data_IF_415141379351
#
_entry.id   IF_415141379351
#
_cell.length_a   1.000
_cell.length_b   1.000
_cell.length_c   1.000
_cell.angle_alpha   90.00
_cell.angle_beta   90.00
_cell.angle_gamma   90.00
#
_symmetry.space_group_name_H-M   'P 1'
#
loop_
_entity.id
_entity.type
_entity.pdbx_description
1 polymer ?
#
# COMPACT_ATOMS: atom_id res chain seq x y z
N UNK A 1 21.01 -12.97 1.99
CA UNK A 1 19.66 -14.25 1.61
C UNK A 1 19.28 -14.16 0.52
N UNK A 2 19.29 -14.70 -0.80
CA UNK A 2 18.61 -14.21 -2.24
C UNK A 2 16.99 -14.95 -2.20
N UNK A 3 16.32 -14.47 -1.87
CA UNK A 3 14.90 -15.09 -2.51
C UNK A 3 14.92 -15.72 -3.74
N UNK A 4 15.43 -17.02 -3.36
CA UNK A 4 15.24 -17.87 -4.69
C UNK A 4 13.43 -18.10 -4.68
N UNK A 5 12.64 -17.40 -5.53
CA UNK A 5 11.70 -17.94 -5.90
C UNK A 5 12.19 -19.23 -7.22
N UNK A 6 11.52 -20.43 -6.63
CA UNK A 6 11.67 -21.80 -7.13
C UNK A 6 10.86 -21.58 -8.41
N UNK A 7 11.70 -21.41 -9.84
CA UNK A 7 10.61 -20.85 -11.23
C UNK A 7 10.58 -22.85 -11.49
N UNK A 8 9.44 -22.91 -12.09
CA UNK A 8 9.19 -24.29 -12.76
C UNK A 8 10.01 -24.40 -14.07
N UNK A 9 11.03 -24.09 -14.26
CA UNK A 9 11.40 -24.47 -16.10
C UNK A 9 10.63 -25.41 -16.46
N UNK A 10 9.37 -24.98 -17.79
CA UNK A 10 9.36 -25.83 -18.39
C UNK A 10 9.25 -24.36 -19.74
N UNK A 11 10.14 -23.98 -20.47
CA UNK A 11 9.72 -23.33 -21.81
C UNK A 11 8.65 -24.56 -22.72
N UNK A 12 7.66 -23.84 -23.04
CA UNK A 12 7.03 -24.03 -24.09
C UNK A 12 6.85 -22.73 -25.21
N UNK A 13 7.61 -22.24 -26.10
CA UNK A 13 8.02 -20.79 -26.77
C UNK A 13 6.49 -20.59 -27.29
N UNK A 14 6.22 -19.83 -26.88
CA UNK A 14 4.85 -18.90 -27.27
C UNK A 14 5.27 -18.23 -28.49
N UNK A 15 4.93 -18.16 -29.66
CA UNK A 15 5.24 -18.26 -30.72
C UNK A 15 5.68 -17.13 -31.19
N UNK A 16 6.84 -16.25 -31.77
CA UNK A 16 6.64 -14.87 -32.20
C UNK A 16 6.23 -14.28 -32.14
N UNK A 17 6.07 -13.39 -31.27
CA UNK A 17 5.43 -11.64 -31.77
C UNK A 17 6.66 -10.82 -31.72
N UNK A 18 7.75 -10.64 -32.50
CA UNK A 18 8.36 -10.28 -33.09
C UNK A 18 8.15 -8.66 -33.45
N UNK A 19 7.57 -7.65 -32.94
CA UNK A 19 7.45 -6.77 -32.79
C UNK A 19 8.89 -5.51 -31.81
N UNK A 20 9.73 -4.72 -32.12
CA UNK A 20 10.19 -4.56 -31.06
C UNK A 20 9.08 -3.65 -30.00
N UNK A 21 8.65 -3.97 -29.14
CA UNK A 21 7.71 -3.66 -27.84
C UNK A 21 8.01 -2.05 -27.63
N UNK A 22 9.21 -1.50 -27.71
CA UNK A 22 9.37 -0.04 -27.59
C UNK A 22 8.42 0.91 -28.18
N UNK A 23 7.93 0.27 -29.57
CA UNK A 23 7.53 0.91 -30.35
C UNK A 23 5.86 0.57 -29.61
N UNK A 24 5.27 -0.20 -28.89
CA UNK A 24 4.49 -0.61 -29.00
C UNK A 24 3.38 0.44 -27.96
N UNK A 25 3.67 1.35 -27.11
CA UNK A 25 3.64 2.30 -25.90
C UNK A 25 3.74 3.68 -26.29
N UNK A 26 3.06 4.44 -25.86
CA UNK A 26 3.41 5.89 -26.14
C UNK A 26 4.16 6.31 -25.25
N UNK A 27 5.41 7.33 -25.82
CA UNK A 27 6.34 7.85 -25.08
C UNK A 27 6.14 8.45 -24.02
N UNK A 28 5.19 9.49 -23.58
CA UNK A 28 4.58 9.79 -22.60
C UNK A 28 4.15 8.97 -21.51
N UNK A 29 3.31 7.64 -21.91
CA UNK A 29 3.26 6.93 -20.85
C UNK A 29 4.66 6.45 -20.63
N UNK A 30 5.21 5.87 -20.88
CA UNK A 30 6.29 5.37 -20.71
C UNK A 30 7.22 6.10 -19.79
N UNK A 31 7.47 7.73 -20.04
CA UNK A 31 8.23 8.42 -19.14
C UNK A 31 8.07 8.34 -17.92
N UNK A 32 6.35 8.62 -17.65
CA UNK A 32 5.37 8.53 -16.63
C UNK A 32 5.52 6.89 -15.72
N UNK A 33 5.77 5.74 -16.78
CA UNK A 33 6.06 4.71 -15.74
C UNK A 33 7.70 4.49 -15.31
N UNK A 34 8.36 5.36 -15.72
CA UNK A 34 10.15 5.52 -15.38
C UNK A 34 10.06 6.19 -13.71
N UNK A 35 9.09 7.11 -14.08
CA UNK A 35 8.83 8.58 -12.89
C UNK A 35 8.29 7.13 -11.96
N UNK A 36 6.93 6.35 -11.94
CA UNK A 36 6.65 5.98 -10.92
C UNK A 36 7.86 4.47 -10.50
N UNK A 37 8.30 4.48 -11.20
CA UNK A 37 8.99 3.06 -11.20
C UNK A 37 10.34 3.85 -10.27
N UNK A 38 11.34 5.35 -10.25
CA UNK A 38 11.85 5.54 -9.55
C UNK A 38 11.32 5.98 -8.23
N UNK A 39 9.82 6.85 -8.04
CA UNK A 39 9.11 6.67 -6.89
C UNK A 39 9.02 5.62 -6.11
N UNK A 40 8.41 4.56 -6.50
CA UNK A 40 8.29 3.32 -5.89
C UNK A 40 9.98 2.77 -5.23
N UNK A 41 10.58 2.62 -6.01
CA UNK A 41 12.32 2.46 -5.59
C UNK A 41 12.92 3.53 -4.54
N UNK A 42 12.68 5.13 -4.44
CA UNK A 42 13.04 5.90 -3.72
C UNK A 42 11.98 5.51 -2.33
N UNK A 43 10.69 5.36 -2.72
CA UNK A 43 10.32 4.40 -1.26
C UNK A 43 10.30 3.49 -0.48
N UNK A 44 10.69 2.48 -1.27
CA UNK A 44 11.83 1.21 -0.98
C UNK A 44 12.51 1.64 0.06
N UNK A 45 13.17 2.63 -0.76
CA UNK A 45 14.67 2.90 0.20
C UNK A 45 14.55 3.80 1.60
N UNK A 46 13.76 4.61 1.57
CA UNK A 46 13.05 5.32 2.45
C UNK A 46 12.91 4.20 3.89
N UNK A 47 11.81 3.13 3.41
CA UNK A 47 11.39 1.98 4.12
C UNK A 47 12.94 1.48 4.58
N UNK A 48 13.37 1.14 4.07
CA UNK A 48 14.80 0.12 4.42
C UNK A 48 15.61 1.12 5.15
N UNK A 49 15.76 2.28 4.91
CA UNK A 49 16.39 2.81 6.66
C UNK A 49 15.77 2.81 7.55
N UNK A 50 14.67 3.08 7.60
CA UNK A 50 14.06 3.05 8.91
C UNK A 50 14.02 1.75 9.69
N UNK A 51 14.23 0.74 9.10
CA UNK A 51 14.60 -1.20 10.20
C UNK A 51 13.10 -1.32 10.23
N UNK A 52 11.94 -0.92 9.59
CA UNK A 52 10.57 -0.96 9.69
C UNK A 52 10.10 -2.18 9.50
N UNK A 53 8.13 -2.10 9.77
CA UNK A 53 7.68 -3.75 9.18
C UNK A 53 6.56 -2.46 8.54
N UNK A 54 6.10 -3.17 7.29
CA UNK A 54 5.34 -2.06 6.53
C UNK A 54 4.12 -1.85 7.02
N UNK A 55 3.73 -1.39 7.24
CA UNK A 55 1.83 -1.14 7.58
C UNK A 55 1.48 -1.92 8.85
N UNK A 56 2.37 -1.89 9.47
CA UNK A 56 2.19 -2.27 10.99
C UNK A 56 1.10 -1.14 11.70
N UNK A 57 1.16 0.03 11.55
CA UNK A 57 0.86 0.84 12.12
C UNK A 57 -0.71 0.95 11.82
N UNK A 58 -1.32 0.89 10.54
CA UNK A 58 -2.40 0.74 9.53
C UNK A 58 -3.27 -1.02 10.11
N UNK A 59 -3.26 -1.32 11.21
CA UNK A 59 -4.37 -2.63 10.82
C UNK A 59 -5.87 -2.18 10.78
N UNK A 60 -6.61 -3.48 10.02
CA UNK A 60 -7.98 -3.20 9.84
C UNK A 60 -8.76 -2.02 10.43
N UNK A 61 -8.88 -1.98 11.66
CA UNK A 61 -9.57 -0.90 12.26
C UNK A 61 -9.16 0.13 11.99
N UNK A 62 -7.81 0.53 11.83
CA UNK A 62 -7.67 1.76 11.43
C UNK A 62 -7.58 2.53 9.87
N UNK A 63 -7.64 1.56 9.16
CA UNK A 63 -7.97 1.66 7.34
C UNK A 63 -9.44 1.70 7.48
N UNK A 64 -10.37 1.03 8.24
CA UNK A 64 -11.81 1.07 8.76
C UNK A 64 -12.04 2.90 8.81
N UNK A 65 -11.38 3.09 9.95
CA UNK A 65 -11.88 4.37 10.69
C UNK A 65 -11.35 5.38 9.50
N UNK A 66 -10.76 5.19 9.18
CA UNK A 66 -10.14 6.25 7.55
C UNK A 66 -10.91 6.04 6.55
N UNK A 67 -10.91 5.34 6.43
CA UNK A 67 -12.61 5.03 4.84
C UNK A 67 -13.80 5.54 5.74
N UNK A 68 -14.04 5.53 7.04
CA UNK A 68 -15.17 5.99 7.23
C UNK A 68 -15.19 7.93 7.37
N UNK A 69 -14.15 8.39 7.51
CA UNK A 69 -13.67 9.60 8.15
C UNK A 69 -13.55 10.28 6.60
N UNK A 70 -12.92 9.83 5.66
CA UNK A 70 -13.00 10.49 4.53
C UNK A 70 -14.50 9.91 3.53
N UNK A 71 -14.96 9.28 3.92
CA UNK A 71 -16.49 9.24 3.83
C UNK A 71 -17.33 10.46 4.38
N UNK A 72 -16.99 10.74 5.61
CA UNK A 72 -18.21 11.43 6.19
C UNK A 72 -17.57 12.99 5.46
N UNK A 73 -16.52 12.93 5.02
CA UNK A 73 -16.13 14.03 4.49
C UNK A 73 -16.01 14.51 2.77
N UNK A 74 -16.92 13.61 2.33
CA UNK A 74 -16.70 13.41 0.90
C UNK A 74 -15.71 13.47 -0.30
N UNK A 75 -14.12 12.60 0.45
CA UNK A 75 -13.12 13.05 0.25
C UNK A 75 -12.96 11.54 -0.92
N UNK A 76 -11.96 11.82 -1.80
CA UNK A 76 -11.98 11.00 -2.75
C UNK A 76 -10.91 9.93 -2.23
N UNK A 77 -10.77 8.35 -2.91
CA UNK A 77 -10.52 7.19 -2.36
C UNK A 77 -8.89 7.49 -2.39
N UNK A 78 -8.46 8.14 -3.18
CA UNK A 78 -6.73 8.87 -3.44
C UNK A 78 -6.33 9.16 -2.32
N UNK A 79 -6.96 10.39 -1.22
CA UNK A 79 -6.87 10.85 -0.25
C UNK A 79 -6.93 10.06 0.94
N UNK A 80 -7.28 8.94 0.86
CA UNK A 80 -7.68 7.60 1.77
C UNK A 80 -6.43 7.05 1.91
N UNK A 81 -6.33 6.18 0.99
CA UNK A 81 -5.05 5.17 0.85
C UNK A 81 -3.59 6.04 0.87
N UNK A 82 -3.38 7.57 0.40
CA UNK A 82 -2.54 8.42 0.92
C UNK A 82 -2.49 8.66 2.13
N UNK A 83 -3.33 8.94 3.03
CA UNK A 83 -3.62 9.31 3.99
C UNK A 83 -3.39 7.87 4.97
N UNK A 84 -3.51 6.42 4.61
CA UNK A 84 -3.17 5.85 6.03
C UNK A 84 -1.72 5.44 5.52
N UNK A 85 -1.27 5.58 3.92
CA UNK A 85 0.52 5.55 3.98
C UNK A 85 1.12 6.76 4.71
N UNK A 86 0.65 7.69 4.80
CA UNK A 86 1.52 8.65 5.41
C UNK A 86 0.95 8.47 7.07
N UNK A 87 0.48 8.28 7.89
CA UNK A 87 -0.24 7.56 9.01
C UNK A 87 0.91 6.66 9.69
N UNK A 88 0.87 5.08 8.72
CA UNK A 88 1.46 4.17 8.63
C UNK A 88 3.33 4.72 8.80
N UNK A 89 3.79 5.43 8.19
CA UNK A 89 5.26 6.02 7.97
C UNK A 89 5.42 7.21 9.28
N UNK A 90 4.16 7.67 9.24
CA UNK A 90 4.56 9.14 10.51
C UNK A 90 4.55 8.18 11.97
N UNK A 91 3.73 6.67 12.29
CA UNK A 91 3.35 6.72 13.44
C UNK A 91 4.59 5.32 13.56
N UNK A 92 5.71 4.89 12.34
CA UNK A 92 6.71 4.50 12.76
C UNK A 92 7.74 5.01 12.77
N UNK A 93 8.11 6.22 11.86
CA UNK A 93 8.71 7.42 12.59
C UNK A 93 9.00 8.22 13.97
N UNK A 94 7.62 8.46 14.59
CA UNK A 94 7.56 8.93 15.34
C UNK A 94 7.55 8.31 16.77
N UNK A 95 7.49 6.91 16.81
CA UNK A 95 7.65 6.01 17.57
C UNK A 95 8.85 5.37 18.14
N UNK A 96 9.81 5.23 16.91
CA UNK A 96 11.51 5.26 16.94
C UNK A 96 11.74 6.47 17.20
N UNK A 97 11.72 7.31 17.10
CA UNK A 97 12.24 8.59 17.39
C UNK A 97 12.11 8.81 18.97
N UNK A 98 11.05 8.38 19.59
CA UNK A 98 10.47 8.63 21.04
C UNK A 98 11.60 6.93 22.21
N UNK A 99 11.27 6.39 21.11
CA UNK A 99 12.16 4.80 21.48
C UNK A 99 13.54 5.48 21.90
N UNK A 100 14.43 5.78 20.96
CA UNK A 100 15.52 6.38 20.52
C UNK A 100 16.07 7.36 22.10
N UNK A 101 15.34 8.01 22.16
CA UNK A 101 15.18 9.67 22.88
C UNK A 101 15.16 8.85 24.45
N UNK A 102 14.44 7.40 24.49
CA UNK A 102 14.42 7.20 25.94
C UNK A 102 15.55 6.29 26.37
N UNK A 103 16.07 5.54 25.75
CA UNK A 103 17.29 5.01 25.18
C UNK A 103 17.86 5.78 25.35
N UNK A 104 18.49 7.06 24.87
CA UNK A 104 19.63 8.01 25.44
C UNK A 104 19.79 8.94 27.08
N UNK A 105 18.09 9.07 27.13
CA UNK A 105 17.99 9.62 27.88
C UNK A 105 18.65 8.00 29.73
N UNK A 106 18.41 7.42 29.08
CA UNK A 106 18.46 6.78 31.01
C UNK A 106 19.01 5.23 30.47
N UNK A 107 20.12 4.59 31.05
CA UNK A 107 20.47 3.42 30.73
C UNK A 107 19.50 2.69 31.84
N UNK A 108 18.71 2.62 32.82
CA UNK A 108 17.82 1.89 33.39
C UNK A 108 16.46 1.35 32.55
N UNK A 109 16.36 0.11 32.10
CA UNK A 109 15.14 -0.60 31.42
C UNK A 109 14.03 -0.02 32.24
N UNK A 110 13.98 -0.34 33.37
CA UNK A 110 12.68 0.27 34.25
C UNK A 110 12.35 1.06 33.88
N UNK A 111 13.10 2.83 34.02
CA UNK A 111 12.93 3.52 33.69
C UNK A 111 12.53 4.11 32.22
N UNK A 112 13.41 3.34 31.63
CA UNK A 112 12.73 3.32 30.26
C UNK A 112 11.39 2.68 29.82
N UNK A 113 11.00 2.16 30.32
CA UNK A 113 10.00 1.32 30.34
C UNK A 113 7.94 1.66 30.85
N UNK A 114 8.75 2.35 32.26
CA UNK A 114 7.83 3.80 32.70
C UNK A 114 7.81 4.91 31.58
N UNK A 115 8.65 5.35 31.00
CA UNK A 115 9.38 6.52 30.29
C UNK A 115 7.88 6.37 29.20
N UNK A 116 8.32 4.53 28.19
CA UNK A 116 7.42 4.34 27.21
C UNK A 116 5.76 4.17 27.44
N UNK A 117 5.77 3.84 28.44
CA UNK A 117 4.20 3.38 28.76
C UNK A 117 3.63 4.84 28.77
N UNK A 118 4.14 5.72 29.46
CA UNK A 118 3.23 7.29 29.04
C UNK A 118 3.50 7.84 28.58
N UNK A 119 4.37 7.83 27.72
CA UNK A 119 4.49 7.79 25.90
C UNK A 119 3.08 7.59 25.08
N UNK A 120 3.20 6.47 25.37
CA UNK A 120 2.25 5.27 24.44
C UNK A 120 1.22 5.66 24.64
N UNK A 121 0.74 5.82 25.97
CA UNK A 121 -0.61 5.87 26.53
C UNK A 121 -1.10 7.56 25.77
N UNK A 122 -0.12 8.45 25.98
CA UNK A 122 -0.38 9.85 24.82
C UNK A 122 -0.49 9.82 23.67
N UNK A 123 0.36 9.08 23.09
CA UNK A 123 0.42 8.93 21.49
C UNK A 123 -1.38 8.13 21.38
N UNK A 124 -1.58 7.03 22.06
CA UNK A 124 -3.22 6.99 21.62
C UNK A 124 -4.26 7.73 22.06
N UNK A 125 -4.40 8.46 23.03
CA UNK A 125 -5.24 9.82 23.22
C UNK A 125 -4.76 10.90 21.90
N UNK A 126 -4.05 10.90 21.05
CA UNK A 126 -3.85 11.84 20.30
C UNK A 126 -3.84 11.24 18.54
N UNK A 127 -4.46 9.66 18.83
CA UNK A 127 -4.11 9.03 17.37
C UNK A 127 -5.29 9.39 16.25
N UNK A 128 -6.40 9.64 16.94
CA UNK A 128 -7.08 10.57 15.74
C UNK A 128 -7.08 11.76 15.39
N UNK A 129 -6.72 12.21 16.38
CA UNK A 129 -5.81 14.03 15.82
C UNK A 129 -4.51 13.15 14.83
N UNK A 130 -3.96 12.75 14.97
CA UNK A 130 -2.72 12.32 14.27
C UNK A 130 -3.34 11.75 12.97
N UNK A 131 -4.05 10.66 12.83
CA UNK A 131 -5.31 10.55 11.28
C UNK A 131 -5.84 11.40 10.65
N UNK A 132 -6.40 12.47 11.50
CA UNK A 132 -6.99 13.70 10.41
C UNK A 132 -6.04 14.09 9.80
N UNK A 133 -4.86 14.75 10.80
CA UNK A 133 -3.71 15.58 10.27
C UNK A 133 -3.27 15.00 9.06
N UNK A 134 -2.97 13.40 8.85
CA UNK A 134 -2.60 12.61 7.95
C UNK A 134 -3.77 13.05 6.72
N UNK A 135 -4.72 13.15 7.00
CA UNK A 135 -5.98 12.95 5.84
C UNK A 135 -5.95 14.61 5.39
N UNK A 136 -5.61 15.79 6.29
CA UNK A 136 -5.35 17.03 6.03
C UNK A 136 -4.43 17.07 4.86
N UNK A 137 -3.30 16.64 5.04
CA UNK A 137 -1.79 16.60 4.34
C UNK A 137 -2.08 15.65 3.06
N UNK A 138 -2.50 14.85 3.16
CA UNK A 138 -3.25 14.10 1.63
C UNK A 138 -4.43 14.87 0.94
N UNK A 139 -5.14 15.61 1.18
CA UNK A 139 -6.31 16.49 0.75
C UNK A 139 -5.60 17.68 0.13
N UNK A 140 -4.48 17.99 1.10
CA UNK A 140 -3.90 19.17 0.06
C UNK A 140 -2.93 18.53 -1.02
N UNK A 141 -2.13 17.64 -0.64
CA UNK A 141 -2.13 16.78 -2.24
C UNK A 141 -2.28 16.40 -3.00
N UNK A 142 -3.71 16.06 -2.91
CA UNK A 142 -4.59 15.56 -3.96
C UNK A 142 -5.59 16.62 -4.72
N UNK A 143 -6.21 17.48 -3.62
CA UNK A 143 -7.59 18.35 -3.80
C UNK A 143 -7.00 19.86 -3.99
N UNK A 144 -5.70 20.10 -3.90
CA UNK A 144 -4.77 21.56 -4.25
C UNK A 144 -6.37 22.53 -3.73
N UNK A 145 -6.93 23.07 -4.46
CA UNK A 145 -8.03 24.10 -3.31
C UNK A 145 -9.22 23.48 -3.12
N UNK A 146 -9.75 22.23 -2.49
CA UNK A 146 -10.50 21.94 -2.29
C UNK A 146 -10.24 21.07 -1.01
N UNK A 147 -8.87 21.39 -0.62
CA UNK A 147 -8.08 20.67 0.79
C UNK A 147 -9.37 20.90 2.03
N UNK A 148 -8.65 19.59 2.34
CA UNK A 148 -9.96 19.31 4.19
C UNK A 148 -9.04 20.48 5.03
N UNK A 149 -10.08 21.86 5.38
CA UNK A 149 -9.69 22.29 6.21
C UNK A 149 -9.35 22.42 7.81
N UNK A 150 -8.62 22.78 7.86
CA UNK A 150 -8.45 22.51 9.83
C UNK A 150 -9.71 23.09 10.70
N UNK A 151 -10.64 23.66 10.43
CA UNK A 151 -11.85 23.96 11.26
C UNK A 151 -13.06 23.10 10.38
N UNK A 152 -12.95 22.21 9.03
CA UNK A 152 -13.58 21.42 9.36
C UNK A 152 -13.33 19.81 10.53
N UNK A 153 -12.06 19.47 10.41
CA UNK A 153 -10.98 18.84 11.32
C UNK A 153 -11.79 19.19 12.89
N UNK A 154 -11.82 20.95 13.50
CA UNK A 154 -12.18 21.10 14.44
C UNK A 154 -13.49 20.59 14.75
N UNK A 155 -14.50 20.93 13.75
CA UNK A 155 -15.92 20.58 14.26
C UNK A 155 -16.11 19.10 14.15
N UNK A 156 -15.69 18.08 13.28
CA UNK A 156 -15.55 16.69 13.68
C UNK A 156 -15.29 16.37 14.86
N UNK A 157 -13.81 16.94 15.25
CA UNK A 157 -13.32 16.31 16.35
C UNK A 157 -13.95 17.06 17.70
N UNK A 158 -14.81 18.27 17.62
CA UNK A 158 -15.82 17.79 18.92
C UNK A 158 -17.56 17.75 18.58
N UNK A 159 -17.50 17.05 17.68
CA UNK A 159 -18.93 16.22 17.25
C UNK A 159 -18.46 14.84 18.02
N UNK A 160 -17.12 14.09 17.77
CA UNK A 160 -16.28 12.91 18.11
C UNK A 160 -16.12 13.20 20.44
N UNK A 161 -16.23 14.24 20.67
CA UNK A 161 -16.00 14.38 22.18
C UNK A 161 -14.42 14.67 22.64
N UNK A 162 -13.74 15.41 20.99
CA UNK A 162 -12.88 15.98 21.16
C UNK A 162 -12.51 17.15 21.27
N UNK A 163 -12.36 18.34 22.17
CA UNK A 163 -12.37 19.85 22.16
C UNK A 163 -10.65 20.32 22.11
N UNK A 164 -10.21 19.87 20.91
CA UNK A 164 -9.50 20.22 20.20
C UNK A 164 -9.31 22.22 19.63
N UNK A 165 -8.21 22.83 19.70
CA UNK A 165 -8.64 24.28 18.81
C UNK A 165 -7.70 24.19 17.52
N UNK A 166 -7.98 25.00 16.93
CA UNK A 166 -7.50 25.52 15.32
C UNK A 166 -5.81 25.26 15.30
N UNK A 167 -5.27 25.79 16.62
CA UNK A 167 -3.85 25.84 16.88
C UNK A 167 -3.31 24.57 17.20
N UNK A 168 -3.77 23.77 17.99
CA UNK A 168 -3.01 22.46 18.15
C UNK A 168 -3.86 21.53 17.32
N UNK A 169 -4.96 21.69 16.05
CA UNK A 169 -4.62 20.99 14.94
C UNK A 169 -3.87 21.12 13.81
N UNK A 170 -3.53 22.56 13.31
CA UNK A 170 -2.30 23.27 12.96
C UNK A 170 -1.35 22.75 13.43
N UNK A 171 -1.07 22.69 14.72
CA UNK A 171 0.40 22.02 14.98
C UNK A 171 0.32 20.96 14.90
N UNK A 172 -0.69 19.97 15.19
CA UNK A 172 -0.33 18.05 14.63
C UNK A 172 -0.25 18.09 13.51
N UNK A 173 -0.77 19.01 12.25
CA UNK A 173 -0.35 18.67 11.03
C UNK A 173 0.92 19.11 10.55
N UNK A 174 1.32 20.24 11.07
CA UNK A 174 3.06 20.41 11.22
C UNK A 174 3.92 19.68 11.49
N UNK A 175 3.44 18.89 12.80
CA UNK A 175 3.90 17.57 12.99
C UNK A 175 4.65 16.60 12.52
N UNK A 176 3.40 16.00 11.72
CA UNK A 176 3.55 15.15 11.03
C UNK A 176 4.44 15.15 10.05
N UNK A 177 4.18 16.52 9.15
CA UNK A 177 4.83 16.68 8.12
C UNK A 177 6.41 16.83 7.93
N UNK A 178 6.84 17.55 9.45
CA UNK A 178 7.45 17.58 9.47
C UNK A 178 8.39 16.53 10.44
N UNK A 179 7.96 15.45 10.56
CA UNK A 179 8.35 14.52 11.22
C UNK A 179 8.81 13.35 9.81
N UNK A 180 7.82 13.31 8.82
CA UNK A 180 8.47 12.81 7.68
C UNK A 180 9.61 13.26 6.86
N UNK A 181 10.24 14.57 7.45
CA UNK A 181 11.49 15.30 6.97
C UNK A 181 10.74 16.08 5.55
N UNK A 182 9.53 16.35 5.70
CA UNK A 182 8.89 16.87 4.42
C UNK A 182 8.59 15.79 3.19
N UNK A 183 8.86 14.78 3.68
CA UNK A 183 8.59 14.07 2.40
C UNK A 183 7.72 12.67 2.23
N UNK A 184 6.52 13.26 1.24
CA UNK A 184 5.17 12.14 1.43
C UNK A 184 5.07 12.11 0.47
N UNK A 185 4.70 10.94 -0.17
CA UNK A 185 4.59 10.50 -2.08
C UNK A 185 3.42 11.63 -2.08
N UNK A 186 3.83 11.71 -3.72
CA UNK A 186 2.99 12.64 -4.64
C UNK A 186 2.20 11.88 -5.76
N UNK A 187 2.46 10.14 -5.75
CA UNK A 187 2.36 9.62 -6.23
C UNK A 187 1.21 8.38 -5.07
N UNK A 188 -0.08 8.37 -5.49
CA UNK A 188 -1.17 7.40 -4.97
C UNK A 188 -0.65 5.75 -5.42
N UNK A 189 -1.85 4.61 -5.03
CA UNK A 189 -1.94 3.89 -5.92
C UNK A 189 -2.68 3.70 -6.85
N UNK A 190 -3.39 4.08 -6.85
CA UNK A 190 -3.80 4.84 -8.26
C UNK A 190 -3.30 5.11 -9.21
N UNK A 191 -2.53 5.89 -8.96
CA UNK A 191 -1.16 6.43 -10.45
C UNK A 191 -0.86 5.34 -10.99
N UNK A 192 -0.48 4.41 -10.30
CA UNK A 192 0.23 3.16 -10.97
C UNK A 192 -0.94 2.03 -11.23
N UNK A 193 -2.21 2.06 -10.82
CA UNK A 193 -3.65 1.05 -11.35
C UNK A 193 -3.81 1.85 -12.66
N UNK A 194 -3.85 3.42 -12.95
CA UNK A 194 -3.93 3.76 -13.79
C UNK A 194 -3.34 3.65 -15.34
N UNK A 195 -2.03 3.70 -14.76
CA UNK A 195 -0.73 3.68 -15.61
C UNK A 195 -1.09 2.40 -16.55
N UNK A 196 -1.15 1.69 -15.55
CA UNK A 196 -1.53 0.25 -16.01
C UNK A 196 -2.56 -0.62 -16.96
N UNK A 197 -3.22 0.21 -16.29
CA UNK A 197 -4.95 -0.39 -17.46
C UNK A 197 -4.79 0.84 -18.35
N UNK A 198 -3.95 1.54 -18.50
CA UNK A 198 -3.51 2.13 -19.75
C UNK A 198 -2.75 1.70 -21.18
N UNK A 199 -2.13 0.57 -20.07
CA UNK A 199 -1.31 -0.01 -20.90
C UNK A 199 -2.18 -1.35 -21.36
N UNK A 200 -2.61 -1.64 -20.90
CA UNK A 200 -3.64 -2.63 -20.96
C UNK A 200 -4.57 -2.39 -22.08
N UNK A 201 -5.26 -1.41 -22.42
CA UNK A 201 -6.08 -0.84 -23.04
C UNK A 201 -6.25 -1.47 -24.75
N UNK A 202 -4.97 -1.49 -25.21
CA UNK A 202 -4.17 -2.12 -26.06
C UNK A 202 -4.71 -3.42 -26.34
N UNK A 203 -5.05 -4.57 -25.14
CA UNK A 203 -5.17 -5.48 -25.15
C UNK A 203 -6.82 -6.32 -24.68
N UNK A 204 -7.54 -5.14 -24.18
CA UNK A 204 -8.95 -5.20 -23.84
C UNK A 204 -9.38 -3.83 -24.35
N UNK A 205 -10.67 -3.83 -24.64
CA UNK A 205 -11.58 -2.33 -24.88
C UNK A 205 -12.32 -2.31 -23.51
N UNK A 206 -12.13 -3.11 -22.54
CA UNK A 206 -13.40 -3.36 -21.10
C UNK A 206 -12.69 -2.66 -19.77
N UNK A 207 -12.03 -1.77 -20.21
CA UNK A 207 -10.91 -1.43 -18.85
C UNK A 207 -11.98 -0.23 -18.59
N UNK A 208 -12.79 0.46 -19.22
CA UNK A 208 -14.06 1.55 -18.32
C UNK A 208 -14.79 0.76 -17.34
N UNK A 209 -15.09 -0.86 -17.38
CA UNK A 209 -15.34 -1.52 -16.81
C UNK A 209 -14.75 -2.34 -14.84
N UNK A 210 -13.00 -2.07 -15.66
CA UNK A 210 -12.22 -2.53 -14.26
C UNK A 210 -11.84 -1.44 -13.71
N UNK A 211 -12.33 -0.23 -13.52
CA UNK A 211 -11.49 0.83 -12.51
C UNK A 211 -12.58 0.83 -11.52
N UNK A 212 -13.65 0.86 -11.93
CA UNK A 212 -14.90 0.32 -10.63
C UNK A 212 -14.55 -0.42 -9.29
N UNK A 213 -14.22 -1.93 -10.11
CA UNK A 213 -13.87 -3.11 -9.95
C UNK A 213 -12.23 -2.90 -8.98
N UNK A 214 -11.47 -2.36 -9.46
CA UNK A 214 -9.92 -2.19 -9.26
C UNK A 214 -10.22 -1.44 -7.77
N UNK A 215 -10.95 -0.44 -7.48
CA UNK A 215 -11.09 0.14 -6.48
C UNK A 215 -11.75 -0.23 -5.31
N UNK A 216 -12.98 -1.37 -5.77
CA UNK A 216 -13.46 -2.20 -4.47
C UNK A 216 -12.38 -3.15 -4.32
N UNK A 217 -11.30 -3.97 -4.78
CA UNK A 217 -10.84 -4.66 -5.00
C UNK A 217 -9.18 -4.10 -3.58
N UNK A 218 -9.00 -2.92 -4.16
CA UNK A 218 -7.89 -2.12 -3.41
C UNK A 218 -8.45 -1.73 -2.15
N UNK A 219 -9.97 -1.06 -1.88
CA UNK A 219 -10.16 -1.26 -0.61
C UNK A 219 -10.08 -2.34 0.19
N UNK A 220 -10.73 -3.53 -0.20
CA UNK A 220 -10.62 -4.93 0.08
C UNK A 220 -9.23 -5.05 0.54
N UNK A 221 -8.34 -4.82 -0.23
CA UNK A 221 -6.84 -5.41 -0.13
C UNK A 221 -6.39 -4.75 0.93
N UNK A 222 -6.63 -3.58 1.14
CA UNK A 222 -6.04 -2.57 2.32
C UNK A 222 -6.65 -3.17 3.72
N UNK A 223 -8.15 -3.57 3.87
CA UNK A 223 -8.63 -3.95 4.90
C UNK A 223 -8.29 -5.23 5.30
N UNK A 224 -8.22 -5.95 4.53
CA UNK A 224 -7.01 -7.76 4.98
C UNK A 224 -5.91 -7.85 4.71
N UNK A 225 -5.12 -6.18 4.80
CA UNK A 225 -3.38 -6.54 4.28
C UNK A 225 -2.76 -7.52 4.75
N UNK A 226 -2.55 -7.30 6.27
CA UNK A 226 -1.71 -7.83 7.24
C UNK A 226 -2.54 -9.75 7.03
N UNK A 227 -3.25 -9.94 7.05
CA UNK A 227 -3.94 -11.37 6.77
C UNK A 227 -3.30 -11.87 5.25
N UNK A 228 -3.46 -10.83 4.30
CA UNK A 228 -2.80 -11.08 2.41
C UNK A 228 -1.40 -11.49 2.73
N UNK A 229 -0.63 -10.58 3.07
CA UNK A 229 0.54 -10.61 2.90
C UNK A 229 1.31 -11.53 4.17
N UNK A 230 0.85 -11.93 5.25
CA UNK A 230 1.21 -13.05 5.98
C UNK A 230 0.93 -13.95 5.19
N UNK A 231 0.09 -14.61 4.51
CA UNK A 231 -0.33 -15.80 3.48
C UNK A 231 0.52 -15.47 2.24
N UNK A 232 1.01 -14.11 2.25
CA UNK A 232 1.37 -14.36 1.12
C UNK A 232 3.76 -14.66 1.04
N UNK A 233 4.03 -14.45 2.66
CA UNK A 233 5.20 -14.89 2.64
C UNK A 233 5.16 -16.02 3.26
N UNK A 234 4.42 -16.71 3.61
CA UNK A 234 3.84 -18.28 4.08
C UNK A 234 4.15 -19.32 2.64
N UNK A 235 3.38 -18.98 1.26
CA UNK A 235 3.50 -18.98 0.44
C UNK A 235 4.98 -19.04 -0.37
N UNK A 236 5.88 -18.20 0.12
CA UNK A 236 7.19 -18.20 -0.38
C UNK A 236 7.97 -18.94 0.38
N UNK A 237 7.69 -18.87 1.51
CA UNK A 237 8.78 -19.72 2.30
C UNK A 237 7.73 -21.12 2.86
N UNK A 238 6.77 -21.54 2.81
CA UNK A 238 6.67 -22.69 3.55
C UNK A 238 6.45 -22.53 4.68
N UNK A 239 6.37 -21.44 5.59
CA UNK A 239 6.44 -21.54 7.15
C UNK A 239 5.74 -20.15 7.51
N UNK A 240 5.16 -20.08 8.69
CA UNK A 240 4.54 -19.33 9.63
C UNK A 240 5.12 -18.62 10.49
N UNK A 241 6.52 -18.92 10.49
CA UNK A 241 7.57 -18.32 11.67
C UNK A 241 8.64 -17.74 10.79
N UNK A 242 8.32 -16.27 11.08
CA UNK A 242 9.52 -15.52 10.34
C UNK A 242 10.37 -14.54 11.34
N UNK A 243 11.37 -14.51 11.54
CA UNK A 243 11.96 -13.52 12.10
C UNK A 243 11.71 -12.56 11.83
N UNK A 244 12.13 -11.65 12.94
CA UNK A 244 11.81 -9.63 12.31
C UNK A 244 12.80 -9.36 10.98
N UNK A 245 13.97 -10.28 11.54
CA UNK A 245 14.56 -9.90 9.83
C UNK A 245 14.65 -10.05 8.66
N UNK A 246 13.97 -11.45 8.26
CA UNK A 246 12.75 -11.75 7.48
C UNK A 246 11.87 -11.14 6.73
N UNK A 247 11.03 -10.33 7.98
CA UNK A 247 9.74 -9.40 8.17
C UNK A 247 10.33 -8.22 7.13
N UNK A 248 11.48 -7.35 7.53
CA UNK A 248 12.09 -6.65 7.17
C UNK A 248 12.35 -6.81 5.46
N UNK A 249 13.30 -7.70 5.78
CA UNK A 249 13.38 -8.21 4.02
C UNK A 249 12.10 -8.24 2.99
N UNK A 250 11.05 -9.04 3.37
CA UNK A 250 10.16 -9.35 2.93
C UNK A 250 9.05 -7.95 2.94
N UNK A 251 9.93 -6.61 3.71
CA UNK A 251 9.11 -5.35 3.09
C UNK A 251 8.82 -4.78 2.03
N UNK A 252 9.62 -5.33 1.41
CA UNK A 252 9.94 -4.29 0.30
C UNK A 252 8.92 -4.79 -0.67
N UNK A 253 8.64 -6.17 -0.79
CA UNK A 253 7.52 -7.26 -1.71
C UNK A 253 6.35 -6.18 -1.38
N UNK A 254 5.93 -5.80 -0.21
CA UNK A 254 4.86 -5.38 0.66
C UNK A 254 4.47 -3.94 0.36
N UNK A 255 6.02 -3.30 0.30
CA UNK A 255 5.81 -1.79 -0.09
C UNK A 255 5.75 -1.23 -1.94
N UNK A 256 5.87 -2.82 -2.70
CA UNK A 256 5.91 -2.53 -3.74
C UNK A 256 4.54 -2.05 -4.67
N UNK A 257 4.94 -1.16 -5.07
CA UNK A 257 3.07 -0.21 -5.41
C UNK A 257 2.75 -1.21 -6.64
N UNK A 258 3.72 -1.53 -7.77
CA UNK A 258 3.73 -2.30 -8.78
C UNK A 258 3.08 -3.75 -8.71
N UNK A 259 3.76 -4.58 -7.59
CA UNK A 259 3.17 -5.57 -7.33
C UNK A 259 1.69 -5.25 -7.16
N UNK A 260 1.07 -4.55 -6.25
CA UNK A 260 0.04 -4.50 -5.97
C UNK A 260 -1.05 -3.65 -6.57
N UNK A 261 -0.58 -2.78 -7.67
CA UNK A 261 -1.17 -2.76 -8.44
C UNK A 261 -1.70 -3.29 -9.55
N UNK A 262 -0.64 -4.34 -10.00
CA UNK A 262 -0.83 -5.40 -11.05
C UNK A 262 -1.47 -6.55 -10.68
N UNK A 263 -1.56 -6.95 -9.39
CA UNK A 263 -2.07 -7.93 -8.58
C UNK A 263 -3.91 -7.77 -8.58
N UNK A 264 -4.16 -5.91 -8.51
CA UNK A 264 -5.45 -5.34 -8.16
C UNK A 264 -6.04 -5.48 -9.48
N UNK A 265 -5.69 -5.36 -10.29
CA UNK A 265 -6.02 -5.73 -11.87
C UNK A 265 -6.36 -6.80 -12.60
N UNK A 266 -5.22 -7.59 -11.90
CA UNK A 266 -5.51 -8.91 -12.92
C UNK A 266 -6.57 -9.47 -11.78
N UNK A 267 -6.39 -9.25 -10.39
CA UNK A 267 -8.25 -10.02 -9.29
C UNK A 267 -9.20 -9.62 -9.95
N UNK A 268 -9.57 -8.15 -10.07
CA UNK A 268 -10.57 -7.42 -11.28
C UNK A 268 -11.12 -8.07 -12.75
N UNK A 269 -9.89 -8.21 -13.31
CA UNK A 269 -10.06 -9.04 -14.53
C UNK A 269 -10.45 -10.47 -14.00
N UNK A 270 -9.99 -11.27 -13.16
CA UNK A 270 -10.49 -12.74 -12.99
C UNK A 270 -12.31 -12.58 -12.23
N UNK A 271 -12.27 -11.68 -11.49
CA UNK A 271 -13.69 -10.91 -10.90
C UNK A 271 -14.84 -10.89 -11.93
N UNK A 272 -14.18 -10.18 -13.52
CA UNK A 272 -15.14 -9.96 -13.98
C UNK A 272 -14.95 -11.14 -15.23
N UNK A 273 -14.72 -11.77 -15.03
CA UNK A 273 -14.15 -12.82 -16.19
C UNK A 273 -14.31 -12.34 -17.09
N UNK A 274 -13.34 -11.37 -17.59
CA UNK A 274 -13.64 -10.62 -18.99
C UNK A 274 -12.96 -12.01 -19.91
N UNK A 275 -13.99 -11.67 -21.16
CA UNK A 275 -13.05 -12.36 -22.46
C UNK A 275 -12.89 -12.03 -23.34
N UNK A 276 -12.21 -10.83 -23.37
CA UNK A 276 -11.05 -10.37 -24.23
C UNK A 276 -9.81 -10.70 -23.70
N UNK A 277 -9.09 -10.91 -21.92
CA UNK A 277 -7.90 -11.17 -21.61
C UNK A 277 -8.16 -11.56 -20.24
N UNK A 278 -7.26 -12.88 -20.16
CA UNK A 278 -7.32 -13.38 -19.08
C UNK A 278 -6.70 -13.44 -17.75
N UNK A 279 -6.35 -13.80 -16.58
CA UNK A 279 -5.72 -14.01 -15.59
C UNK A 279 -3.97 -13.58 -15.55
N UNK A 280 -4.01 -14.95 -16.75
CA UNK A 280 -2.62 -15.39 -16.75
C UNK A 280 -1.72 -14.09 -17.78
N UNK A 281 -2.91 -14.15 -18.89
CA UNK A 281 -2.16 -13.21 -19.88
C UNK A 281 -1.71 -11.82 -19.49
N UNK A 282 -3.07 -11.34 -18.69
CA UNK A 282 -2.79 -10.10 -17.93
C UNK A 282 -1.39 -10.18 -17.18
N UNK A 283 -1.52 -10.97 -16.49
CA UNK A 283 0.04 -11.05 -15.54
C UNK A 283 1.30 -10.96 -16.27
N UNK A 284 1.28 -11.61 -17.33
CA UNK A 284 2.95 -11.75 -17.83
C UNK A 284 2.82 -10.00 -18.37
N UNK A 285 1.55 -9.60 -19.27
CA UNK A 285 2.21 -8.07 -20.09
C UNK A 285 2.31 -7.40 -18.95
N UNK A 286 1.41 -7.19 -17.27
CA UNK A 286 1.95 -6.26 -16.47
C UNK A 286 3.05 -6.66 -16.14
N UNK A 287 3.61 -7.75 -15.49
CA UNK A 287 5.12 -8.43 -14.83
C UNK A 287 5.96 -7.48 -16.26
N UNK A 288 6.01 -7.91 -17.27
CA UNK A 288 6.50 -6.71 -18.28
C UNK A 288 6.72 -5.29 -17.85
N UNK A 289 5.83 -4.59 -18.36
CA UNK A 289 5.70 -3.37 -17.56
C UNK A 289 6.02 -2.77 -16.16
N UNK A 290 5.49 -3.77 -15.41
CA UNK A 290 6.29 -3.08 -14.08
C UNK A 290 7.62 -4.06 -13.61
N UNK A 291 8.07 -4.49 -14.46
CA UNK A 291 8.89 -5.20 -13.73
C UNK A 291 9.02 -6.06 -12.44
N UNK A 292 8.17 -7.00 -12.30
CA UNK A 292 7.83 -7.81 -11.37
C UNK A 292 7.22 -8.93 -11.71
N UNK A 293 7.85 -9.77 -10.88
CA UNK A 293 7.36 -11.47 -11.39
C UNK A 293 6.10 -11.60 -11.53
N UNK A 294 5.87 -12.05 -12.89
CA UNK A 294 4.14 -12.91 -13.08
C UNK A 294 3.90 -13.75 -12.38
N UNK A 295 5.46 -14.31 -11.93
CA UNK A 295 4.38 -15.69 -10.31
C UNK A 295 3.90 -14.55 -9.47
N UNK A 296 4.39 -13.67 -8.94
CA UNK A 296 3.93 -12.69 -7.66
C UNK A 296 2.76 -12.02 -7.80
N UNK A 297 2.77 -11.41 -8.76
CA UNK A 297 1.43 -10.97 -8.81
C UNK A 297 0.62 -12.02 -9.06
N UNK A 298 0.31 -12.76 -10.10
CA UNK A 298 -0.65 -14.35 -9.70
C UNK A 298 -0.87 -14.86 -8.63
N UNK A 299 0.58 -15.00 -7.57
CA UNK A 299 0.47 -15.46 -6.15
C UNK A 299 -0.64 -13.98 -4.86
N UNK A 300 -0.18 -13.09 -5.47
CA UNK A 300 -0.96 -11.91 -4.74
C UNK A 300 -2.35 -11.98 -5.03
N UNK A 301 -2.72 -12.11 -6.49
CA UNK A 301 -4.15 -11.87 -6.88
C UNK A 301 -4.84 -13.25 -6.48
N UNK A 302 -4.60 -14.25 -6.07
CA UNK A 302 -5.02 -15.24 -6.14
C UNK A 302 -5.53 -15.06 -4.34
N UNK A 303 -4.47 -14.70 -3.73
CA UNK A 303 -4.87 -14.33 -2.09
C UNK A 303 -5.84 -13.59 -1.98
N UNK A 304 -5.82 -12.45 -2.48
CA UNK A 304 -7.11 -11.47 -2.84
C UNK A 304 -8.33 -11.88 -3.17
N UNK A 305 -8.48 -12.63 -4.47
CA UNK A 305 -10.00 -13.40 -4.90
C UNK A 305 -9.82 -14.06 -4.10
N UNK A 306 -9.03 -15.10 -3.38
CA UNK A 306 -9.70 -15.83 -2.08
C UNK A 306 -10.56 -15.22 -1.05
N UNK A 307 -10.02 -14.47 -0.59
CA UNK A 307 -10.33 -13.06 0.33
C UNK A 307 -11.31 -12.51 0.23
N UNK A 308 -11.54 -12.39 -1.16
CA UNK A 308 -12.57 -11.59 -1.42
C UNK A 308 -14.00 -12.58 -1.73
N UNK A 309 -13.89 -13.72 -2.57
CA UNK A 309 -14.96 -14.86 -2.97
C UNK A 309 -14.97 -15.96 -1.93
N UNK A 310 -14.24 -15.79 -0.77
CA UNK A 310 -14.57 -16.96 -0.02
C UNK A 310 -13.78 -18.18 0.08
N UNK A 311 -13.31 -18.92 0.88
CA UNK A 311 -12.33 -20.61 0.62
C UNK A 311 -12.69 -21.53 -0.24
N UNK A 312 -14.19 -20.94 -0.99
CA UNK A 312 -14.81 -22.21 -2.04
C UNK A 312 -14.75 -22.01 -2.92
N UNK A 313 -14.14 -21.38 -3.94
CA UNK A 313 -14.02 -20.70 -4.95
C UNK A 313 -13.04 -21.07 -5.38
N UNK A 314 -12.50 -22.59 -6.36
CA UNK A 314 -11.39 -23.40 -6.74
C UNK A 314 -10.00 -23.19 -5.89
N UNK A 315 -9.89 -24.40 -5.05
CA UNK A 315 -8.23 -24.05 -4.61
C UNK A 315 -7.60 -24.03 -6.07
N UNK A 316 -6.60 -22.75 -6.21
CA UNK A 316 -5.44 -23.12 -7.21
C UNK A 316 -4.83 -24.25 -6.38
N UNK A 317 -4.49 -25.19 -6.77
CA UNK A 317 -3.20 -26.86 -6.40
C UNK A 317 -2.25 -26.23 -6.86
N UNK A 318 -1.64 -25.52 -5.98
CA UNK A 318 -0.06 -24.98 -6.55
C UNK A 318 0.43 -26.65 -6.38
N UNK A 319 1.60 -27.01 -7.42
CA UNK A 319 2.09 -28.09 -6.70
C UNK A 319 3.08 -27.83 -5.71
N UNK A 320 2.90 -28.33 -4.50
CA UNK A 320 3.17 -28.39 -3.61
C UNK A 320 5.06 -28.58 -4.15
N UNK A 321 6.18 -27.50 -3.84
CA UNK A 321 7.20 -27.75 -3.76
C UNK A 321 7.79 -29.38 -3.33
N UNK A 322 8.26 -30.26 -4.05
CA UNK A 322 9.18 -31.19 -3.44
C UNK A 322 10.64 -30.75 -2.94
#
# INVERSE_FOLDING_TARGET
MDFQFVTPANRTPLSEFSVPKSKLYDESMMDFLLILREHNSQRKREFATEGSLAFLSTPSPVVELTLNICSVFELPKEVTFLAIDIFDRFVVQHTTDLWQYSCDSSSDFKSQMKYWRRISARSQKQSLLRLLSCIQIASKIVLQSVALSPKHVEEYLHKSGHAYKLKSICGSERRVFSSLGCKVPIYTIFDYIFVLLEALLKWTNETHELFPVCDQVLEYTYLQRDEIYKQFIWMATCRWDHSRDERIKFAEVELDQFLMASAIIVTSIYILNLSSIGPNEASEILSELASVSSNDIRGLSILISQKILGEGIRSVTFKSCG
#
